data_IF_925743616188
#
_entry.id   IF_925743616188
#
_cell.length_a   1.000
_cell.length_b   1.000
_cell.length_c   1.000
_cell.angle_alpha   90.00
_cell.angle_beta   90.00
_cell.angle_gamma   90.00
#
_symmetry.space_group_name_H-M   'P 1'
#
loop_
_entity.id
_entity.type
_entity.pdbx_description
1 polymer ?
#
# COMPACT_ATOMS: atom_id res chain seq x y z
N UNK A 1 -9.34 3.02 18.59
CA UNK A 1 -10.76 2.61 18.45
C UNK A 1 -11.12 1.68 19.80
N UNK A 2 -11.98 2.21 20.44
CA UNK A 2 -12.50 1.30 20.93
C UNK A 2 -13.69 0.24 21.07
N UNK A 3 -14.29 -1.08 21.57
CA UNK A 3 -14.90 -1.77 20.59
C UNK A 3 -16.82 -1.16 20.38
N UNK A 4 -17.19 -0.20 21.68
CA UNK A 4 -18.17 0.98 21.83
C UNK A 4 -18.19 1.30 20.75
N UNK A 5 -16.85 2.62 20.01
CA UNK A 5 -17.10 3.14 18.91
C UNK A 5 -17.64 2.22 17.45
N UNK A 6 -16.88 1.15 17.19
CA UNK A 6 -16.85 0.16 16.44
C UNK A 6 -18.33 -0.42 15.86
N UNK A 7 -18.96 -1.07 17.38
CA UNK A 7 -20.50 -1.34 17.40
C UNK A 7 -20.92 -0.06 16.69
N UNK A 8 -20.67 1.31 17.49
CA UNK A 8 -21.71 2.39 17.09
C UNK A 8 -22.05 2.91 15.92
N UNK A 9 -20.39 2.75 15.25
CA UNK A 9 -19.99 2.86 14.03
C UNK A 9 -21.18 1.74 12.71
N UNK A 10 -20.97 0.56 13.22
CA UNK A 10 -21.71 -0.39 12.88
C UNK A 10 -23.02 0.03 12.58
N UNK A 11 -23.79 -0.44 13.78
CA UNK A 11 -25.39 0.55 13.93
C UNK A 11 -25.43 1.49 12.93
N UNK A 12 -24.78 2.66 13.28
CA UNK A 12 -24.92 4.22 12.22
C UNK A 12 -24.94 3.76 10.66
N UNK A 13 -23.90 3.21 10.29
CA UNK A 13 -24.20 2.54 9.01
C UNK A 13 -24.54 1.34 7.88
N UNK A 14 -24.37 0.75 9.16
CA UNK A 14 -24.75 -0.77 8.58
C UNK A 14 -23.66 -1.88 8.61
N UNK A 15 -23.95 -3.03 7.89
CA UNK A 15 -22.26 -3.78 7.89
C UNK A 15 -23.12 -4.20 6.60
N UNK A 16 -21.94 -4.69 5.49
CA UNK A 16 -20.35 -4.19 5.95
C UNK A 16 -20.09 -2.80 5.87
N UNK A 17 -18.92 -2.76 6.09
CA UNK A 17 -18.57 -1.61 6.31
C UNK A 17 -16.81 -0.80 6.89
N UNK A 18 -16.26 -0.49 5.80
CA UNK A 18 -14.70 -0.12 6.04
C UNK A 18 -15.10 1.04 7.65
N UNK A 19 -13.57 0.62 8.13
CA UNK A 19 -13.65 1.90 9.32
C UNK A 19 -11.90 2.34 9.21
N UNK A 20 -11.70 3.67 9.47
CA UNK A 20 -10.26 4.26 9.63
C UNK A 20 -9.97 4.80 10.77
N UNK A 21 -8.99 4.74 11.54
CA UNK A 21 -8.86 5.30 12.44
C UNK A 21 -7.77 6.11 12.20
N UNK A 22 -7.96 7.78 12.02
CA UNK A 22 -6.85 8.63 11.51
C UNK A 22 -6.20 9.29 12.50
N UNK A 23 -6.34 9.09 14.11
CA UNK A 23 -5.55 8.76 15.11
C UNK A 23 -3.94 7.72 14.76
N UNK A 24 -4.78 6.69 14.14
CA UNK A 24 -3.73 5.62 13.97
C UNK A 24 -2.32 5.73 12.77
N UNK A 25 -3.06 6.34 11.74
CA UNK A 25 -2.41 6.96 10.78
C UNK A 25 -1.79 7.58 10.73
N UNK A 26 -1.98 8.76 11.51
CA UNK A 26 -1.14 10.07 12.46
C UNK A 26 -0.04 9.44 13.09
N UNK A 27 0.27 8.16 13.79
CA UNK A 27 0.62 7.87 14.87
C UNK A 27 2.23 7.30 13.95
N UNK A 28 1.55 6.43 13.27
CA UNK A 28 2.64 5.60 12.08
C UNK A 28 3.22 6.28 10.96
N UNK A 29 2.77 7.41 10.51
CA UNK A 29 3.68 8.55 10.10
C UNK A 29 4.56 9.27 10.82
N UNK A 30 4.44 9.38 12.18
CA UNK A 30 5.44 10.22 12.85
C UNK A 30 6.22 9.34 13.39
N UNK A 31 5.71 8.01 13.88
CA UNK A 31 6.67 7.10 13.93
C UNK A 31 7.90 7.06 12.81
N UNK A 32 7.44 6.37 11.91
CA UNK A 32 8.40 6.74 10.34
C UNK A 32 9.01 7.99 10.75
N UNK A 33 8.73 9.56 10.20
CA UNK A 33 9.54 10.45 11.20
C UNK A 33 10.39 10.33 12.07
N UNK A 34 9.98 10.03 12.91
CA UNK A 34 10.67 9.95 13.80
C UNK A 34 11.93 9.19 13.96
N UNK A 35 11.97 8.27 13.34
CA UNK A 35 13.21 7.06 12.99
C UNK A 35 14.13 7.67 12.14
N UNK A 36 13.79 7.94 11.51
CA UNK A 36 14.86 9.39 10.41
C UNK A 36 15.14 10.12 10.60
N UNK A 37 14.61 10.70 12.25
CA UNK A 37 15.13 12.01 12.77
C UNK A 37 16.88 12.43 12.36
N UNK A 38 17.37 11.28 12.57
CA UNK A 38 18.89 12.04 12.08
C UNK A 38 18.94 12.84 10.72
N UNK A 39 18.20 12.10 9.77
CA UNK A 39 18.52 12.87 8.39
C UNK A 39 18.05 14.03 7.81
N UNK A 40 18.66 15.15 7.89
CA UNK A 40 18.21 16.62 7.61
C UNK A 40 17.02 16.78 6.34
N UNK A 41 16.95 15.49 5.25
CA UNK A 41 16.06 16.10 4.12
C UNK A 41 15.16 14.43 4.68
N UNK A 42 14.26 14.49 4.65
CA UNK A 42 13.59 13.23 4.72
C UNK A 42 12.50 13.50 3.77
N UNK A 43 11.85 12.37 2.64
CA UNK A 43 10.27 12.82 1.88
C UNK A 43 9.73 11.09 2.54
N UNK A 44 8.71 11.11 2.43
CA UNK A 44 7.50 10.26 2.54
C UNK A 44 6.85 10.08 1.48
N UNK A 45 6.43 9.58 0.25
CA UNK A 45 5.76 9.20 -0.53
C UNK A 45 4.84 8.47 0.32
N UNK A 46 3.80 8.53 0.22
CA UNK A 46 2.73 7.25 0.97
C UNK A 46 2.41 6.64 -0.61
N UNK A 47 2.34 5.12 -0.87
CA UNK A 47 1.74 4.08 -1.52
C UNK A 47 0.47 4.24 -1.78
N UNK A 48 -0.48 5.51 -2.61
CA UNK A 48 -2.04 5.11 -2.68
C UNK A 48 -2.68 4.11 -3.23
N UNK A 49 -1.83 3.32 -3.96
CA UNK A 49 -2.57 1.78 -4.09
C UNK A 49 -2.83 1.41 -2.60
N UNK A 50 -2.65 1.90 -1.56
CA UNK A 50 -2.95 0.76 -0.40
C UNK A 50 -4.24 1.39 0.08
N UNK A 51 -4.37 2.24 -0.08
CA UNK A 51 -6.61 2.74 0.26
C UNK A 51 -6.53 4.59 -0.71
N UNK A 52 -6.67 4.37 -1.33
CA UNK A 52 -7.05 5.50 -2.00
C UNK A 52 -7.94 7.12 -1.83
N UNK A 53 -8.76 6.37 -1.07
CA UNK A 53 -9.90 7.47 -0.80
C UNK A 53 -9.53 8.91 -0.58
N UNK A 54 -10.06 10.00 -0.82
CA UNK A 54 -9.72 11.27 -1.42
C UNK A 54 -9.80 11.86 0.16
N UNK A 55 -10.70 11.47 1.06
CA UNK A 55 -10.38 11.63 2.37
C UNK A 55 -9.07 11.54 3.00
N UNK A 56 -8.51 10.31 3.21
CA UNK A 56 -7.11 9.49 3.43
C UNK A 56 -6.26 10.19 2.68
N UNK A 57 -6.64 10.33 1.24
CA UNK A 57 -5.57 11.53 0.53
C UNK A 57 -5.50 12.83 1.38
N UNK A 58 -6.44 13.37 1.40
CA UNK A 58 -6.19 15.05 2.23
C UNK A 58 -5.56 14.81 3.29
N UNK A 59 -6.11 13.59 4.28
CA UNK A 59 -5.47 13.77 5.41
C UNK A 59 -3.59 13.65 5.55
N UNK A 60 -3.20 12.29 4.41
CA UNK A 60 -1.61 12.20 4.61
C UNK A 60 -0.53 13.79 3.78
N UNK A 61 -1.62 14.29 3.04
CA UNK A 61 -1.21 15.68 2.54
C UNK A 61 -1.16 16.49 3.59
N UNK A 62 -2.10 16.75 4.49
CA UNK A 62 -2.24 17.62 5.66
C UNK A 62 -0.98 17.05 6.79
N UNK A 63 -0.63 15.42 7.36
CA UNK A 63 0.81 15.15 7.23
C UNK A 63 2.11 15.60 7.04
N UNK A 64 2.01 15.85 5.64
CA UNK A 64 3.21 16.47 5.19
C UNK A 64 3.81 15.35 3.90
N UNK A 65 3.47 13.96 3.56
CA UNK A 65 3.65 13.55 2.67
C UNK A 65 3.64 13.54 1.26
N UNK A 66 4.11 13.47 0.99
CA UNK A 66 4.06 13.16 -0.49
C UNK A 66 3.07 12.27 -1.24
N UNK A 67 2.72 11.78 -2.65
CA UNK A 67 2.57 10.46 -2.95
C UNK A 67 3.43 9.53 -4.08
N UNK A 68 3.23 8.33 -3.63
CA UNK A 68 3.93 7.35 -5.02
C UNK A 68 2.42 6.95 -5.51
N UNK A 69 2.43 6.81 -6.61
CA UNK A 69 0.93 6.58 -7.86
C UNK A 69 1.62 6.04 -9.21
N UNK A 70 1.24 5.00 -9.23
CA UNK A 70 1.14 3.49 -10.42
C UNK A 70 0.83 4.01 -11.27
N UNK A 71 -0.47 4.64 -11.72
CA UNK A 71 -0.98 5.02 -12.78
C UNK A 71 -1.37 6.74 -13.01
N UNK A 72 -1.53 6.97 -14.30
CA UNK A 72 -2.14 8.08 -14.67
C UNK A 72 -3.43 8.78 -13.68
N UNK A 73 -3.90 7.74 -13.28
CA UNK A 73 -5.36 7.91 -12.52
C UNK A 73 -5.19 7.99 -10.92
N UNK A 74 -4.23 7.63 -10.59
CA UNK A 74 -3.50 7.95 -9.55
C UNK A 74 -2.82 9.10 -9.34
N UNK A 75 -1.95 9.47 -10.64
CA UNK A 75 -1.48 10.99 -10.27
C UNK A 75 -2.76 12.08 -10.22
N UNK A 76 -3.94 11.96 -11.57
CA UNK A 76 -5.05 12.86 -11.57
C UNK A 76 -5.95 12.89 -10.12
N UNK A 77 -6.11 11.69 -9.24
CA UNK A 77 -6.72 11.30 -7.99
C UNK A 77 -5.83 12.22 -7.20
N UNK A 78 -4.61 12.34 -7.36
CA UNK A 78 -3.65 13.13 -5.96
C UNK A 78 -3.59 14.70 -6.20
N UNK A 79 -3.40 15.10 -7.54
CA UNK A 79 -3.75 16.28 -8.30
C UNK A 79 -5.17 17.00 -7.54
N UNK A 80 -6.74 16.00 -7.59
CA UNK A 80 -7.55 16.24 -7.19
C UNK A 80 -7.40 16.62 -5.42
N UNK A 81 -6.85 15.81 -5.03
CA UNK A 81 -6.63 15.80 -3.80
C UNK A 81 -6.21 16.86 -3.28
N UNK A 82 -5.57 17.45 -3.65
CA UNK A 82 -4.51 19.06 -3.61
C UNK A 82 -3.19 18.95 -3.46
N UNK A 83 -2.53 17.65 -3.65
CA UNK A 83 -1.36 17.68 -3.87
C UNK A 83 -0.68 18.57 -5.33
N UNK A 84 0.22 19.32 -4.88
CA UNK A 84 1.14 19.74 -5.45
C UNK A 84 1.74 18.59 -6.41
N UNK A 85 2.52 19.46 -7.97
CA UNK A 85 2.93 17.94 -8.65
C UNK A 85 4.04 17.74 -8.00
N UNK A 86 4.94 18.36 -7.61
CA UNK A 86 6.13 18.15 -7.02
C UNK A 86 6.84 17.06 -5.62
N UNK A 87 4.94 16.93 -5.52
CA UNK A 87 4.50 16.02 -4.21
C UNK A 87 4.26 14.65 -4.27
N UNK A 88 4.12 14.21 -5.89
CA UNK A 88 3.83 13.01 -6.56
C UNK A 88 4.85 12.89 -7.72
N UNK A 89 5.02 10.93 -7.17
CA UNK A 89 5.87 10.30 -7.73
C UNK A 89 5.29 9.35 -8.73
N UNK A 90 5.69 9.27 -10.00
CA UNK A 90 4.83 8.22 -10.84
C UNK A 90 5.96 6.68 -11.12
N UNK A 91 5.18 6.05 -10.17
CA UNK A 91 6.38 4.55 -10.82
C UNK A 91 5.54 3.77 -11.54
N UNK A 92 5.41 3.83 -12.71
CA UNK A 92 4.51 2.91 -13.41
C UNK A 92 5.21 1.81 -13.93
N UNK A 93 4.41 0.64 -13.94
CA UNK A 93 5.37 -0.95 -14.84
C UNK A 93 4.04 -1.37 -16.36
N UNK A 94 5.16 -0.90 -17.12
CA UNK A 94 4.32 -1.89 -18.68
C UNK A 94 3.20 -0.82 -18.82
N UNK A 95 3.39 0.05 -18.89
CA UNK A 95 2.67 1.45 -19.33
C UNK A 95 3.13 1.99 -20.73
N UNK A 96 2.43 2.60 -21.78
CA UNK A 96 2.41 3.57 -22.88
C UNK A 96 3.22 4.42 -22.82
N UNK A 97 3.71 4.82 -23.83
CA UNK A 97 5.14 6.21 -23.51
C UNK A 97 3.85 7.58 -23.61
N UNK A 98 2.64 7.30 -24.21
CA UNK A 98 1.51 8.32 -23.40
C UNK A 98 0.72 8.17 -22.63
N UNK A 99 1.12 7.45 -21.43
CA UNK A 99 1.05 7.57 -20.30
C UNK A 99 2.04 8.37 -19.19
N UNK A 100 3.27 7.87 -20.03
CA UNK A 100 4.31 8.40 -19.34
C UNK A 100 4.70 9.92 -20.14
N UNK A 101 4.09 10.39 -21.34
CA UNK A 101 4.00 11.96 -21.20
C UNK A 101 3.53 12.49 -20.71
N UNK A 102 2.05 12.14 -20.47
CA UNK A 102 1.03 12.63 -19.66
C UNK A 102 0.97 12.63 -18.61
N UNK A 103 2.07 12.09 -17.70
CA UNK A 103 2.26 11.84 -16.46
C UNK A 103 3.22 13.55 -16.46
N UNK A 104 4.42 13.63 -17.35
CA UNK A 104 5.87 14.63 -17.05
C UNK A 104 5.06 15.99 -17.85
N UNK A 105 3.56 15.89 -18.84
CA UNK A 105 2.72 17.21 -19.27
C UNK A 105 2.31 18.04 -17.28
N UNK A 106 2.24 16.87 -16.53
CA UNK A 106 1.30 17.25 -15.22
C UNK A 106 2.54 17.83 -14.27
N UNK A 107 3.63 17.68 -14.62
CA UNK A 107 4.53 18.28 -13.97
C UNK A 107 5.06 17.07 -12.70
N UNK A 108 4.68 15.72 -12.47
CA UNK A 108 5.18 14.87 -11.49
C UNK A 108 6.61 14.50 -11.42
N UNK A 109 7.15 14.34 -10.39
CA UNK A 109 8.21 13.32 -10.51
C UNK A 109 7.92 12.12 -11.43
N UNK A 110 8.88 11.30 -12.80
CA UNK A 110 9.04 10.32 -12.94
C UNK A 110 10.01 9.35 -12.71
N UNK A 111 9.27 8.21 -12.57
CA UNK A 111 10.49 6.99 -12.14
C UNK A 111 10.43 6.18 -13.60
N UNK A 112 11.37 5.68 -13.50
CA UNK A 112 11.37 5.04 -15.04
C UNK A 112 12.16 3.69 -14.62
N UNK A 113 11.25 2.66 -15.16
CA UNK A 113 12.09 1.18 -14.88
C UNK A 113 12.27 0.12 -15.95
N UNK A 114 12.25 1.05 -16.80
CA UNK A 114 12.84 0.05 -17.91
C UNK A 114 13.58 0.61 -19.54
N UNK A 115 15.10 0.04 -20.21
CA UNK A 115 15.49 0.41 -20.84
C UNK A 115 14.92 1.68 -21.80
N UNK A 116 13.78 0.63 -22.38
CA UNK A 116 13.31 0.87 -23.67
C UNK A 116 12.45 2.25 -23.44
N UNK A 117 11.53 2.55 -22.48
CA UNK A 117 11.24 3.81 -22.39
C UNK A 117 11.88 4.61 -21.71
N UNK A 118 13.12 4.65 -20.90
CA UNK A 118 14.21 5.42 -20.43
C UNK A 118 14.61 5.95 -22.22
N UNK A 119 14.92 5.52 -23.14
CA UNK A 119 15.82 5.90 -24.43
C UNK A 119 14.34 6.12 -24.83
N UNK A 120 14.08 6.27 -25.18
CA UNK A 120 12.44 6.85 -25.90
C UNK A 120 12.30 8.17 -25.44
N UNK A 121 11.73 8.28 -24.15
CA UNK A 121 11.71 9.54 -23.14
C UNK A 121 13.17 9.82 -23.16
N UNK A 122 14.03 9.84 -23.05
CA UNK A 122 15.27 10.18 -23.33
C UNK A 122 15.68 11.27 -24.57
N UNK A 123 15.55 10.38 -25.52
CA UNK A 123 15.02 11.08 -26.92
C UNK A 123 14.61 12.13 -27.13
N UNK A 124 13.06 12.23 -26.67
CA UNK A 124 11.74 13.08 -26.88
C UNK A 124 12.56 14.49 -26.30
N UNK A 125 12.18 14.00 -24.51
CA UNK A 125 12.31 15.30 -23.97
C UNK A 125 13.65 15.42 -22.69
N UNK A 126 14.61 14.88 -23.23
CA UNK A 126 16.00 15.24 -22.25
C UNK A 126 16.20 16.58 -21.49
N UNK A 127 15.48 17.05 -21.75
CA UNK A 127 15.41 18.00 -20.73
C UNK A 127 14.65 17.89 -19.43
N UNK A 128 13.77 17.07 -18.96
CA UNK A 128 12.88 16.62 -18.01
C UNK A 128 13.67 15.90 -17.47
N UNK A 129 13.80 15.96 -16.04
CA UNK A 129 14.83 15.18 -15.25
C UNK A 129 14.04 13.95 -14.48
N UNK A 130 14.57 12.59 -14.47
CA UNK A 130 13.74 11.18 -14.38
C UNK A 130 14.21 10.54 -13.43
N UNK A 131 14.27 9.94 -12.15
CA UNK A 131 14.14 8.78 -11.53
C UNK A 131 14.39 7.73 -12.28
N UNK A 132 15.51 6.74 -11.75
CA UNK A 132 15.15 5.42 -12.45
C UNK A 132 15.26 4.57 -10.93
N UNK A 133 14.32 3.19 -11.50
CA UNK A 133 13.99 2.28 -10.87
C UNK A 133 14.65 1.27 -11.20
N UNK A 134 16.29 1.03 -10.05
CA UNK A 134 16.43 0.02 -10.10
C UNK A 134 16.30 -1.94 -9.33
N UNK A 135 16.66 -2.68 -9.87
CA UNK A 135 16.40 -4.14 -9.42
C UNK A 135 17.60 -4.68 -8.93
N UNK A 136 17.93 -4.41 -7.33
CA UNK A 136 19.47 -4.86 -6.86
C UNK A 136 19.26 -6.49 -6.52
N UNK A 137 18.54 -6.92 -7.62
CA UNK A 137 19.02 -8.74 -7.08
C UNK A 137 18.70 -8.95 -5.88
N UNK A 138 18.10 -8.62 -4.86
CA UNK A 138 18.38 -8.84 -3.66
C UNK A 138 16.47 -9.44 -3.18
N UNK A 139 16.44 -10.89 -3.00
CA UNK A 139 15.41 -11.46 -2.81
C UNK A 139 15.32 -10.63 -0.76
N UNK A 140 14.02 -9.89 -0.66
CA UNK A 140 13.53 -9.25 0.99
C UNK A 140 12.04 -9.84 0.63
N UNK A 141 11.83 -10.57 1.77
CA UNK A 141 10.12 -10.33 2.02
C UNK A 141 9.65 -12.23 1.95
N UNK A 142 8.68 -12.90 2.36
CA UNK A 142 8.48 -14.30 2.90
C UNK A 142 7.32 -15.08 1.70
N UNK A 143 7.17 -13.78 0.86
CA UNK A 143 5.99 -14.07 0.23
C UNK A 143 6.10 -14.26 -1.60
N UNK A 144 6.93 -15.68 -2.14
CA UNK A 144 7.39 -15.12 -3.26
C UNK A 144 6.22 -14.23 -4.35
N UNK A 145 4.63 -14.29 -4.26
CA UNK A 145 4.04 -13.45 -4.93
C UNK A 145 4.35 -11.76 -4.70
N UNK A 146 4.66 -11.34 -3.71
CA UNK A 146 5.12 -9.67 -3.45
C UNK A 146 6.87 -9.88 -3.24
N UNK A 147 7.16 -10.49 -3.93
CA UNK A 147 9.05 -10.49 -3.73
C UNK A 147 8.61 -9.45 -5.02
N UNK A 148 9.66 -8.54 -5.21
CA UNK A 148 9.87 -7.84 -6.60
C UNK A 148 11.88 -7.66 -6.82
N UNK A 149 12.55 -8.24 -5.87
CA UNK A 149 13.50 -8.09 -5.98
C UNK A 149 14.58 -9.01 -7.22
N UNK A 150 13.37 -10.31 -7.16
CA UNK A 150 14.03 -11.05 -8.13
C UNK A 150 14.46 -10.79 -9.43
N UNK A 151 15.42 -11.51 -9.67
CA UNK A 151 16.08 -11.47 -10.67
C UNK A 151 15.40 -11.38 -12.22
N UNK A 152 14.27 -12.64 -12.13
CA UNK A 152 13.26 -12.31 -13.26
C UNK A 152 11.91 -11.56 -13.05
N UNK A 153 12.33 -10.50 -11.93
CA UNK A 153 10.70 -9.74 -11.60
C UNK A 153 10.99 -8.99 -12.99
N UNK A 154 9.82 -8.59 -13.28
CA UNK A 154 9.50 -7.40 -14.11
C UNK A 154 9.79 -6.34 -13.80
N UNK A 155 10.11 -5.43 -12.58
CA UNK A 155 9.98 -4.63 -11.93
C UNK A 155 11.82 -3.94 -12.20
N UNK A 156 11.68 -2.87 -12.58
CA UNK A 156 13.26 -2.36 -12.33
C UNK A 156 13.95 -2.86 -13.35
N UNK A 157 15.11 -1.84 -13.52
CA UNK A 157 16.40 -1.89 -14.38
C UNK A 157 17.49 -2.81 -13.84
N UNK A 158 17.64 -3.80 -14.05
CA UNK A 158 18.61 -4.56 -13.65
C UNK A 158 19.91 -4.30 -13.39
N UNK A 159 20.63 -4.40 -11.93
CA UNK A 159 21.86 -3.61 -11.66
C UNK A 159 23.47 -3.61 -12.36
N UNK A 160 23.00 -5.26 -13.30
CA UNK A 160 23.95 -5.17 -14.02
C UNK A 160 23.94 -4.50 -15.86
N UNK A 161 23.03 -3.85 -15.66
CA UNK A 161 22.35 -2.79 -16.93
C UNK A 161 22.99 -1.83 -16.76
N UNK A 162 23.85 -1.34 -15.22
CA UNK A 162 23.72 0.39 -15.76
C UNK A 162 24.57 0.89 -16.47
N UNK A 163 25.89 0.26 -17.77
CA UNK A 163 26.20 0.46 -18.38
C UNK A 163 25.45 0.40 -19.61
N UNK A 164 24.39 0.03 -19.80
CA UNK A 164 23.00 0.44 -21.19
C UNK A 164 22.51 1.76 -20.23
N UNK A 165 22.31 2.13 -19.17
CA UNK A 165 21.80 3.02 -18.46
C UNK A 165 22.87 4.17 -18.82
N UNK A 166 23.84 4.49 -18.72
CA UNK A 166 24.29 5.12 -18.85
C UNK A 166 24.87 5.53 -20.09
N UNK A 167 25.30 4.90 -20.99
CA UNK A 167 24.92 4.99 -22.96
C UNK A 167 23.80 5.98 -23.51
N UNK A 168 22.23 5.09 -22.73
CA UNK A 168 21.45 6.32 -22.42
C UNK A 168 21.30 7.49 -22.36
N UNK A 169 21.58 7.80 -21.25
CA UNK A 169 22.18 8.58 -20.91
C UNK A 169 23.01 9.88 -21.74
N UNK A 170 24.46 9.50 -22.09
CA UNK A 170 25.41 10.03 -22.64
C UNK A 170 24.56 10.06 -24.12
N UNK A 171 23.99 9.34 -24.83
CA UNK A 171 23.57 9.94 -26.12
C UNK A 171 22.20 10.64 -25.95
N UNK A 172 21.42 10.49 -25.38
CA UNK A 172 20.11 11.53 -25.59
C UNK A 172 20.45 13.04 -24.09
N UNK A 173 21.55 12.91 -23.75
CA UNK A 173 21.83 14.12 -22.76
C UNK A 173 20.40 14.33 -21.58
N UNK A 174 20.15 13.01 -21.25
CA UNK A 174 18.76 13.57 -20.62
C UNK A 174 19.63 13.41 -18.92
N UNK A 175 18.67 14.24 -18.21
CA UNK A 175 19.03 14.06 -16.72
C UNK A 175 18.77 13.29 -15.82
N UNK A 176 19.22 12.23 -15.02
CA UNK A 176 18.86 11.15 -13.82
C UNK A 176 18.86 11.97 -12.76
N UNK A 177 18.10 12.60 -12.10
CA UNK A 177 17.73 13.35 -10.59
C UNK A 177 17.55 12.53 -8.90
N UNK A 178 17.03 11.10 -9.78
CA UNK A 178 16.84 10.01 -8.42
C UNK A 178 17.33 8.89 -8.62
N UNK A 179 17.66 8.13 -7.81
CA UNK A 179 17.53 6.61 -8.11
C UNK A 179 16.77 5.91 -6.97
N UNK A 180 15.95 4.93 -7.30
CA UNK A 180 15.11 4.39 -6.48
C UNK A 180 15.06 2.30 -6.61
N UNK A 181 14.70 1.80 -5.34
CA UNK A 181 14.90 0.57 -5.19
C UNK A 181 13.36 -0.01 -4.62
N UNK A 182 13.12 -0.81 -4.84
CA UNK A 182 11.56 -1.52 -3.92
C UNK A 182 12.09 -3.04 -3.84
N UNK A 183 12.36 -3.53 -2.60
CA UNK A 183 13.13 -4.95 -2.90
C UNK A 183 11.54 -6.38 -2.68
N UNK A 184 10.48 -5.51 -2.53
CA UNK A 184 9.30 -6.00 -1.99
C UNK A 184 8.19 -5.67 -0.76
N UNK A 185 7.79 -6.87 0.19
CA UNK A 185 6.61 -6.32 1.22
C UNK A 185 7.46 -6.96 2.06
N UNK A 186 6.64 -6.89 3.12
CA UNK A 186 7.23 -8.24 4.46
C UNK A 186 8.91 -8.21 4.65
N UNK A 187 9.04 -7.14 4.74
CA UNK A 187 11.03 -7.08 5.37
C UNK A 187 11.01 -7.44 6.65
N UNK A 188 11.50 -8.21 6.95
CA UNK A 188 11.87 -8.33 8.48
C UNK A 188 13.49 -8.39 9.04
N UNK A 189 13.96 -8.80 7.77
CA UNK A 189 15.69 -9.22 7.92
C UNK A 189 16.31 -7.42 7.70
N UNK A 190 16.57 -6.63 8.68
CA UNK A 190 16.99 -5.31 8.58
C UNK A 190 18.41 -5.21 7.56
N UNK A 191 19.67 -6.49 8.00
CA UNK A 191 20.64 -6.34 7.41
C UNK A 191 20.34 -6.43 5.65
N UNK A 192 19.34 -7.34 5.50
CA UNK A 192 19.12 -7.61 3.46
C UNK A 192 18.97 -6.26 3.18
N UNK A 193 17.78 -5.65 4.21
CA UNK A 193 17.70 -4.00 4.07
C UNK A 193 18.71 -3.25 3.25
N UNK A 194 19.64 -3.07 4.48
CA UNK A 194 20.85 -2.29 4.69
C UNK A 194 21.62 -2.92 3.17
N UNK A 195 21.88 -3.72 3.04
CA UNK A 195 22.74 -4.63 2.14
C UNK A 195 22.34 -4.45 0.29
N UNK A 196 20.94 -4.43 0.75
CA UNK A 196 20.04 -3.54 -1.15
C UNK A 196 20.53 -2.06 -0.86
N UNK A 197 20.01 -1.32 -0.11
CA UNK A 197 20.71 -0.05 0.18
C UNK A 197 22.31 0.02 -0.27
N UNK A 198 23.21 -0.70 0.51
CA UNK A 198 24.56 -0.33 -0.41
C UNK A 198 24.54 -0.61 -1.67
N UNK A 199 23.80 -1.61 -2.26
CA UNK A 199 24.19 -1.63 -3.56
C UNK A 199 23.63 -0.59 -4.18
N UNK A 200 22.78 -0.09 -3.86
CA UNK A 200 22.21 1.46 -4.56
C UNK A 200 22.72 2.40 -4.33
N UNK A 201 23.79 2.45 -3.07
CA UNK A 201 24.78 3.43 -3.08
C UNK A 201 25.82 3.47 -4.02
N UNK A 202 25.80 2.19 -4.43
CA UNK A 202 26.87 2.28 -5.46
C UNK A 202 26.72 2.55 -7.00
N UNK A 203 25.18 1.88 -7.12
CA UNK A 203 25.05 2.72 -8.56
C UNK A 203 24.43 3.45 -8.69
N UNK A 204 24.71 4.60 -7.69
CA UNK A 204 24.30 6.06 -7.39
C UNK A 204 25.40 6.88 -7.52
N UNK A 205 26.49 6.11 -7.03
CA UNK A 205 27.93 6.75 -7.55
C UNK A 205 28.12 6.97 -9.33
N UNK A 206 27.45 6.15 -10.09
CA UNK A 206 27.55 6.13 -11.34
C UNK A 206 27.06 7.80 -11.84
N UNK A 207 25.75 8.27 -11.45
CA UNK A 207 24.94 9.45 -11.62
C UNK A 207 25.56 10.70 -10.59
N UNK A 208 26.08 11.85 -11.18
CA UNK A 208 26.47 12.93 -10.66
C UNK A 208 25.46 13.84 -10.12
N UNK A 209 23.95 13.87 -10.73
CA UNK A 209 23.27 15.63 -10.11
C UNK A 209 22.20 14.48 -9.56
N UNK A 210 22.09 13.59 -8.84
CA UNK A 210 21.52 13.34 -7.94
C UNK A 210 20.49 14.07 -7.16
N UNK A 211 19.28 14.60 -6.90
CA UNK A 211 19.16 15.14 -5.03
C UNK A 211 18.08 14.15 -4.91
N UNK A 212 17.75 12.91 -4.72
CA UNK A 212 17.09 11.89 -4.02
C UNK A 212 17.56 10.71 -4.25
N UNK A 213 17.55 9.40 -2.98
CA UNK A 213 17.59 8.36 -3.28
C UNK A 213 16.09 7.76 -2.63
N UNK A 214 15.54 6.82 -3.08
CA UNK A 214 14.13 6.52 -2.84
C UNK A 214 14.39 4.90 -2.68
N UNK A 215 14.11 4.31 -1.73
CA UNK A 215 14.28 3.10 -1.08
C UNK A 215 13.13 2.11 -0.90
N UNK A 216 11.96 2.94 -1.72
CA UNK A 216 10.33 1.91 -1.42
C UNK A 216 10.21 2.07 -0.30
N UNK A 217 9.65 1.13 0.24
CA UNK A 217 9.38 0.41 1.50
C UNK A 217 9.40 -0.83 1.63
N UNK A 218 8.22 -1.72 1.99
CA UNK A 218 8.30 -3.38 2.32
C UNK A 218 7.80 -3.15 4.06
N UNK A 219 7.90 -2.37 4.77
CA UNK A 219 8.10 -2.65 6.28
C UNK A 219 7.02 -3.23 6.87
N UNK A 220 7.14 -4.53 6.98
CA UNK A 220 6.08 -5.44 7.94
C UNK A 220 5.54 -5.01 8.79
N UNK A 221 4.11 -5.10 8.83
CA UNK A 221 2.92 -5.15 9.90
C UNK A 221 2.54 -6.15 10.31
N UNK A 222 1.99 -6.26 11.69
CA UNK A 222 1.57 -7.84 12.36
C UNK A 222 0.35 -7.98 11.97
N UNK A 223 -0.22 -9.05 11.37
CA UNK A 223 -1.53 -9.33 11.02
C UNK A 223 -2.23 -10.72 12.08
N UNK A 224 -1.60 -11.12 13.04
CA UNK A 224 -1.93 -12.16 13.56
C UNK A 224 -1.07 -12.07 15.26
N UNK A 225 -1.59 -12.23 16.02
CA UNK A 225 -1.44 -11.95 17.38
C UNK A 225 0.09 -13.12 17.61
N UNK A 226 1.37 -12.45 18.59
CA UNK A 226 2.42 -12.68 18.37
C UNK A 226 3.51 -12.35 16.94
N UNK A 227 2.55 -12.15 16.11
CA UNK A 227 3.69 -11.45 14.82
C UNK A 227 4.99 -10.74 14.86
N UNK A 228 5.55 -10.98 14.11
CA UNK A 228 6.67 -9.94 13.92
C UNK A 228 6.86 -8.90 13.23
N UNK A 229 7.10 -7.76 13.66
CA UNK A 229 7.12 -6.53 12.39
C UNK A 229 8.50 -5.76 12.54
N UNK A 230 8.50 -5.19 11.26
CA UNK A 230 9.29 -4.33 11.27
C UNK A 230 10.35 -3.64 12.22
N UNK A 231 11.48 -3.82 13.07
CA UNK A 231 12.15 -2.76 14.03
C UNK A 231 12.16 -1.70 13.11
N UNK A 232 11.00 -0.83 13.07
CA UNK A 232 11.44 1.20 11.97
C UNK A 232 12.43 1.66 12.29
N UNK A 233 12.27 1.59 14.07
CA UNK A 233 13.63 2.56 15.14
C UNK A 233 14.98 1.98 14.84
N UNK A 234 15.45 1.02 14.94
CA UNK A 234 16.73 0.04 14.70
C UNK A 234 16.75 0.32 13.33
N UNK A 235 15.80 0.04 12.14
CA UNK A 235 16.42 0.67 10.93
C UNK A 235 16.74 2.03 10.36
N UNK A 236 15.82 2.88 11.31
CA UNK A 236 16.15 4.45 11.18
C UNK A 236 17.18 4.08 11.54
N UNK A 237 17.78 4.41 12.70
CA UNK A 237 19.20 4.09 13.16
C UNK A 237 20.33 4.09 12.25
N UNK A 238 19.89 2.89 11.60
CA UNK A 238 21.39 1.98 10.82
C UNK A 238 21.27 2.96 9.84
N UNK A 239 20.25 2.67 8.93
CA UNK A 239 20.48 3.04 7.49
C UNK A 239 20.43 4.61 7.42
N UNK A 240 20.39 5.58 8.40
CA UNK A 240 20.53 7.22 8.35
C UNK A 240 21.71 7.29 8.81
N UNK A 241 22.61 6.47 9.65
CA UNK A 241 24.13 6.37 9.56
C UNK A 241 24.77 6.44 8.19
N UNK A 242 24.59 5.08 7.45
CA UNK A 242 25.11 4.65 6.33
C UNK A 242 24.57 5.59 5.33
N UNK A 243 23.28 6.63 5.34
CA UNK A 243 23.32 7.04 4.39
C UNK A 243 23.84 9.00 4.00
N UNK A 244 24.16 9.24 5.58
CA UNK A 244 24.81 10.50 5.98
C UNK A 244 26.48 10.50 5.41
N UNK A 245 27.03 8.84 5.66
CA UNK A 245 28.33 8.56 5.21
C UNK A 245 28.65 8.58 4.01
N UNK A 246 27.55 8.07 3.31
CA UNK A 246 26.90 7.99 2.29
C UNK A 246 26.99 9.12 1.04
N UNK A 247 26.13 10.31 1.60
CA UNK A 247 26.28 11.78 1.41
C UNK A 247 27.31 12.64 1.53
N UNK A 248 28.17 12.85 2.36
CA UNK A 248 29.48 12.84 2.51
C UNK A 248 30.71 12.75 1.85
N UNK A 249 30.98 11.25 0.96
CA UNK A 249 31.43 10.49 -0.27
C UNK A 249 30.89 10.94 -1.27
N UNK A 250 29.72 10.92 -1.72
CA UNK A 250 29.10 12.01 -2.79
C UNK A 250 29.34 13.00 -2.91
N UNK A 251 29.48 14.21 -2.07
CA UNK A 251 29.88 15.34 -1.74
C UNK A 251 28.54 16.47 -2.14
N UNK A 252 27.51 15.43 -1.51
CA UNK A 252 25.80 16.15 -1.66
C UNK A 252 25.02 15.83 -0.65
N UNK A 253 24.65 16.81 -0.30
CA UNK A 253 22.92 16.24 0.47
C UNK A 253 22.08 15.99 -0.48
N UNK A 254 21.57 15.08 -0.11
CA UNK A 254 20.88 14.20 -1.14
C UNK A 254 19.79 14.21 -0.14
N UNK A 255 18.21 14.05 -0.64
CA UNK A 255 16.40 13.50 0.22
C UNK A 255 16.82 11.98 0.20
N UNK A 256 16.88 11.64 1.75
CA UNK A 256 16.08 9.96 1.79
C UNK A 256 14.46 9.96 1.61
N UNK A 257 14.36 8.98 0.57
CA UNK A 257 12.94 8.97 0.31
C UNK A 257 12.36 7.45 0.94
N UNK A 258 11.13 7.18 1.08
CA UNK A 258 10.36 5.84 1.18
C UNK A 258 9.09 6.33 0.76
N UNK A 259 8.22 5.22 0.44
CA UNK A 259 7.05 4.79 -0.51
C UNK A 259 6.85 3.94 0.59
N UNK A 260 5.82 4.12 1.69
CA UNK A 260 5.40 3.39 2.70
C UNK A 260 3.84 3.29 2.24
N UNK A 261 3.23 2.19 2.06
CA UNK A 261 1.61 2.19 1.88
C UNK A 261 0.93 1.55 2.91
N UNK A 262 1.80 -0.07 3.06
CA UNK A 262 0.79 -0.96 4.17
C UNK A 262 1.30 -0.46 5.58
N UNK A 263 2.32 0.13 5.81
CA UNK A 263 3.18 0.40 7.19
C UNK A 263 1.62 1.53 7.73
N UNK A 264 1.18 3.06 6.98
CA UNK A 264 1.22 3.46 7.71
C UNK A 264 -0.69 3.52 7.51
N UNK A 265 -1.11 2.62 7.04
CA UNK A 265 -3.02 2.39 6.87
C UNK A 265 -3.36 1.19 7.02
N UNK A 266 -3.07 -0.26 7.31
CA UNK A 266 -2.93 -1.37 7.46
C UNK A 266 -3.64 -1.84 9.03
N UNK A 267 -2.74 -1.21 10.00
CA UNK A 267 -3.52 -0.98 11.44
C UNK A 267 -4.60 -0.13 11.60
N UNK A 268 -4.52 1.10 10.82
CA UNK A 268 -5.69 1.72 11.32
C UNK A 268 -6.96 1.31 10.37
N UNK A 269 -7.27 0.59 9.79
CA UNK A 269 -8.20 -0.49 8.95
C UNK A 269 -9.32 -1.08 10.07
N UNK A 270 -10.32 -1.27 10.25
CA UNK A 270 -11.08 -2.04 10.50
C UNK A 270 -12.25 -2.55 9.57
N UNK A 271 -12.60 -3.94 8.89
CA UNK A 271 -13.92 -4.61 8.47
C UNK A 271 -14.80 -5.04 9.26
N UNK A 272 -15.90 -4.48 8.85
CA UNK A 272 -17.03 -5.03 10.30
C UNK A 272 -17.78 -5.43 9.60
N UNK A 273 -18.43 -6.53 9.63
CA UNK A 273 -19.37 -7.50 9.29
C UNK A 273 -20.39 -8.27 10.19
N UNK A 274 -21.33 -8.26 9.70
CA UNK A 274 -22.44 -9.28 10.33
C UNK A 274 -22.59 -10.51 10.39
N UNK A 275 -22.78 -11.58 10.89
CA UNK A 275 -23.19 -12.61 11.07
C UNK A 275 -24.65 -13.32 10.35
N UNK A 276 -24.58 -13.58 9.29
CA UNK A 276 -25.97 -13.96 8.96
C UNK A 276 -26.17 -15.40 9.79
N UNK A 277 -25.46 -16.46 9.07
CA UNK A 277 -25.99 -17.98 10.01
C UNK A 277 -24.92 -18.42 10.76
N UNK A 278 -25.16 -19.23 11.61
CA UNK A 278 -24.29 -20.31 12.15
C UNK A 278 -24.44 -21.42 11.78
N UNK A 279 -23.53 -21.82 10.82
CA UNK A 279 -24.07 -23.55 10.31
C UNK A 279 -23.08 -24.73 11.32
N UNK A 280 -23.60 -25.36 12.00
CA UNK A 280 -22.78 -26.78 12.03
C UNK A 280 -23.07 -27.96 11.65
N UNK A 281 -21.58 -28.23 10.91
CA UNK A 281 -21.75 -29.70 10.49
C UNK A 281 -21.05 -30.59 11.70
N UNK A 282 -20.70 -31.77 10.85
CA UNK A 282 -20.28 -33.29 12.14
C UNK A 282 -19.05 -32.32 12.50
N UNK A 283 -18.17 -32.01 11.93
CA UNK A 283 -16.55 -31.38 12.35
C UNK A 283 -16.40 -29.85 12.17
N UNK A 284 -17.50 -29.11 11.67
CA UNK A 284 -17.08 -27.86 11.26
C UNK A 284 -18.46 -27.09 12.12
N UNK A 285 -18.18 -25.76 12.39
CA UNK A 285 -18.60 -25.13 12.84
C UNK A 285 -18.54 -23.43 12.14
N UNK A 286 -19.64 -23.19 10.95
CA UNK A 286 -19.29 -21.88 10.00
C UNK A 286 -19.86 -20.85 10.66
N UNK A 287 -19.30 -19.95 10.89
CA UNK A 287 -19.86 -18.32 10.76
C UNK A 287 -20.18 -17.57 9.18
N UNK A 288 -21.04 -17.96 8.70
CA UNK A 288 -21.23 -17.07 7.77
C UNK A 288 -22.18 -15.56 7.24
N UNK A 289 -21.12 -14.74 7.32
CA UNK A 289 -20.99 -12.84 7.14
C UNK A 289 -21.96 -12.62 6.10
N UNK A 290 -22.39 -11.38 6.00
CA UNK A 290 -22.75 -10.40 5.46
C UNK A 290 -21.83 -9.78 4.08
N UNK A 291 -20.84 -10.17 3.83
CA UNK A 291 -19.81 -9.91 3.07
C UNK A 291 -18.85 -11.18 2.44
N UNK A 292 -17.93 -11.47 1.66
CA UNK A 292 -17.16 -12.00 0.45
C UNK A 292 -15.89 -11.82 0.41
N UNK A 293 -15.39 -12.18 -0.66
CA UNK A 293 -13.84 -12.18 -0.98
C UNK A 293 -13.98 -11.24 -2.41
N UNK A 294 -14.74 -10.70 -2.47
CA UNK A 294 -15.76 -9.19 -3.56
C UNK A 294 -14.98 -8.69 -2.51
N UNK A 295 -15.49 -8.55 -1.34
CA UNK A 295 -15.04 -7.06 -0.58
C UNK A 295 -13.79 -7.06 -0.36
N UNK A 296 -13.27 -8.12 0.54
CA UNK A 296 -11.85 -8.41 1.27
C UNK A 296 -10.98 -9.95 0.60
N UNK A 297 -10.64 -9.90 -0.37
CA UNK A 297 -9.49 -10.56 -1.45
C UNK A 297 -8.37 -10.93 -0.18
N UNK A 298 -8.11 -10.39 0.21
CA UNK A 298 -6.59 -10.79 0.52
C UNK A 298 -6.30 -12.88 1.14
N UNK A 299 -6.95 -12.89 2.04
CA UNK A 299 -7.11 -14.01 2.64
C UNK A 299 -6.50 -15.79 1.13
N UNK A 300 -8.24 -15.31 0.14
CA UNK A 300 -7.84 -16.16 -1.17
C UNK A 300 -6.84 -15.76 -1.80
N UNK A 301 -6.44 -14.56 -2.34
CA UNK A 301 -5.48 -13.69 -3.19
C UNK A 301 -3.85 -14.46 -3.16
N UNK A 302 -3.70 -13.94 -1.48
CA UNK A 302 -2.61 -13.98 -0.55
C UNK A 302 -2.60 -14.90 -0.22
N UNK A 303 -3.28 -15.53 0.55
CA UNK A 303 -3.55 -16.52 1.82
C UNK A 303 -2.89 -15.66 2.97
N UNK A 304 -3.06 -14.56 2.93
CA UNK A 304 -3.41 -13.31 4.16
C UNK A 304 -4.08 -13.75 5.20
N UNK A 305 -3.55 -14.05 6.67
CA UNK A 305 -4.34 -13.85 7.63
C UNK A 305 -4.74 -12.30 7.55
N UNK A 306 -6.16 -12.09 8.24
CA UNK A 306 -6.59 -11.32 9.64
C UNK A 306 -6.93 -11.90 10.57
N UNK A 307 -6.65 -10.53 11.68
CA UNK A 307 -7.15 -10.38 12.94
C UNK A 307 -8.69 -10.77 12.91
N UNK A 308 -9.81 -11.74 13.85
CA UNK A 308 -11.02 -11.70 13.26
C UNK A 308 -11.37 -11.67 14.84
N UNK A 309 -12.31 -11.21 15.70
CA UNK A 309 -12.98 -10.86 16.94
C UNK A 309 -14.46 -10.55 16.75
N UNK A 310 -14.82 -11.48 17.49
CA UNK A 310 -16.67 -11.32 17.97
C UNK A 310 -16.47 -9.77 18.73
N UNK A 311 -17.20 -8.93 18.24
CA UNK A 311 -16.61 -7.18 19.12
C UNK A 311 -18.37 -7.15 19.94
N UNK A 312 -19.51 -7.92 19.25
CA UNK A 312 -20.50 -8.20 20.27
C UNK A 312 -20.32 -8.88 20.80
N UNK A 313 -19.76 -9.86 21.27
CA UNK A 313 -19.36 -10.84 22.47
C UNK A 313 -17.89 -11.15 22.95
N UNK A 314 -17.09 -9.95 23.03
CA UNK A 314 -15.71 -10.21 23.37
C UNK A 314 -15.54 -10.91 24.62
N UNK A 315 -15.96 -11.18 25.19
CA UNK A 315 -15.72 -11.94 26.70
C UNK A 315 -16.54 -13.78 26.46
N UNK A 316 -17.21 -13.76 25.43
CA UNK A 316 -17.22 -15.21 25.26
C UNK A 316 -16.62 -16.28 25.15
N UNK A 317 -17.29 -17.35 25.13
CA UNK A 317 -16.40 -18.35 25.75
C UNK A 317 -15.51 -19.06 24.33
N UNK A 318 -14.27 -18.95 24.28
CA UNK A 318 -13.78 -19.12 22.86
C UNK A 318 -13.97 -20.44 22.31
N UNK A 319 -14.19 -20.36 21.00
CA UNK A 319 -15.01 -21.86 20.24
C UNK A 319 -13.97 -21.57 18.93
N UNK A 320 -13.90 -22.78 18.25
CA UNK A 320 -13.45 -22.67 16.82
C UNK A 320 -14.84 -22.50 16.01
N UNK A 321 -13.99 -21.65 14.95
CA UNK A 321 -15.18 -21.17 13.97
C UNK A 321 -14.22 -21.51 12.27
N UNK A 322 -15.02 -21.21 11.59
CA UNK A 322 -14.82 -21.28 10.18
C UNK A 322 -15.65 -20.05 9.68
N UNK A 323 -14.97 -18.86 9.42
CA UNK A 323 -15.60 -17.81 8.86
C UNK A 323 -15.22 -17.70 7.29
N UNK A 324 -16.53 -17.62 6.64
CA UNK A 324 -17.03 -18.10 5.36
C UNK A 324 -17.89 -16.62 5.02
N UNK A 325 -17.57 -16.27 3.97
CA UNK A 325 -18.43 -15.22 3.16
C UNK A 325 -19.74 -16.08 1.73
N UNK A 326 -20.26 -15.04 1.35
CA UNK A 326 -21.73 -15.43 0.54
C UNK A 326 -21.99 -15.18 -0.76
N UNK A 327 -20.31 -15.90 -1.27
CA UNK A 327 -20.25 -15.57 -2.29
C UNK A 327 -20.13 -17.57 -3.07
N UNK A 328 -20.92 -17.50 -4.23
CA UNK A 328 -21.05 -18.73 -4.31
C UNK A 328 -19.87 -19.67 -5.19
N UNK A 329 -18.44 -19.30 -4.44
CA UNK A 329 -16.86 -19.70 -4.17
C UNK A 329 -16.80 -20.04 -3.40
N UNK A 330 -15.55 -21.05 -2.73
CA UNK A 330 -15.03 -20.93 -1.68
C UNK A 330 -14.35 -19.93 -1.18
N UNK A 331 -15.29 -19.48 -0.40
CA UNK A 331 -15.17 -18.00 0.05
C UNK A 331 -14.91 -17.99 1.98
N UNK A 332 -13.57 -18.83 1.90
CA UNK A 332 -13.35 -18.78 3.32
C UNK A 332 -12.19 -17.40 3.75
N UNK A 333 -12.43 -16.95 5.20
CA UNK A 333 -11.64 -16.18 5.46
C UNK A 333 -11.09 -16.58 6.46
N UNK A 334 -11.14 -17.39 7.43
CA UNK A 334 -10.22 -18.34 8.30
C UNK A 334 -11.02 -19.33 8.58
N UNK A 335 -10.03 -20.24 8.63
CA UNK A 335 -10.50 -21.98 8.67
C UNK A 335 -10.02 -22.37 10.31
N UNK A 336 -10.77 -23.02 11.03
CA UNK A 336 -10.88 -23.49 12.59
C UNK A 336 -10.32 -22.28 13.01
N UNK A 337 -10.90 -21.24 13.77
CA UNK A 337 -9.95 -20.18 14.36
C UNK A 337 -11.01 -20.22 15.38
N UNK A 338 -9.95 -19.99 16.16
CA UNK A 338 -10.54 -19.92 17.54
C UNK A 338 -10.76 -18.13 18.46
N UNK A 339 -12.43 -17.98 18.33
CA UNK A 339 -12.74 -16.72 18.43
C UNK A 339 -13.89 -16.76 19.27
N UNK A 340 -14.32 -15.86 19.77
CA UNK A 340 -15.36 -15.97 20.76
C UNK A 340 -16.71 -16.21 20.94
N UNK A 341 -17.67 -16.86 21.28
CA UNK A 341 -18.74 -17.10 20.87
C UNK A 341 -19.38 -16.59 20.10
N UNK A 342 -19.86 -17.05 19.07
CA UNK A 342 -20.53 -16.24 18.03
C UNK A 342 -22.31 -16.79 17.85
N UNK A 343 -23.02 -15.59 17.41
CA UNK A 343 -24.19 -15.64 17.19
C UNK A 343 -24.88 -15.04 15.63
N UNK A 344 -26.05 -15.60 15.30
CA UNK A 344 -26.17 -14.58 14.11
C UNK A 344 -26.85 -13.19 14.80
N UNK A 345 -26.50 -12.55 13.93
CA UNK A 345 -26.91 -11.25 14.40
C UNK A 345 -25.42 -10.11 14.76
N UNK A 346 -24.63 -10.80 15.01
CA UNK A 346 -23.37 -10.85 16.04
C UNK A 346 -22.54 -9.70 14.91
N UNK A 347 -21.41 -8.70 15.43
CA UNK A 347 -20.95 -7.86 14.41
C UNK A 347 -18.93 -8.44 14.69
N UNK A 348 -18.67 -9.17 13.43
CA UNK A 348 -17.08 -9.18 13.69
C UNK A 348 -16.61 -8.23 13.29
N UNK A 349 -15.30 -8.28 13.49
CA UNK A 349 -14.61 -6.77 13.05
C UNK A 349 -13.10 -8.01 12.70
N UNK A 350 -12.75 -7.44 11.51
CA UNK A 350 -11.54 -8.02 10.89
C UNK A 350 -10.52 -7.13 10.95
N UNK A 351 -9.57 -7.01 11.97
CA UNK A 351 -8.60 -5.94 12.27
C UNK A 351 -7.06 -6.07 10.80
N UNK A 352 -6.24 -4.99 10.88
CA UNK A 352 -5.25 -4.43 9.64
C UNK A 352 -6.09 -4.69 8.17
N UNK A 353 -7.38 -3.96 8.21
CA UNK A 353 -8.32 -4.23 6.63
C UNK A 353 -7.66 -3.03 6.21
N UNK A 354 -7.28 -1.74 6.59
CA UNK A 354 -7.08 -0.35 5.39
C UNK A 354 -5.97 -0.74 4.49
N UNK A 355 -5.18 -1.80 4.46
CA UNK A 355 -3.92 -1.28 3.28
C UNK A 355 -4.88 -2.48 2.76
N UNK A 356 -5.08 -2.30 0.95
CA UNK A 356 -5.02 -3.61 0.03
C UNK A 356 -6.54 -4.44 -0.28
N UNK A 357 -7.56 -3.81 0.96
CA UNK A 357 -8.89 -4.29 1.17
C UNK A 357 -9.93 -3.40 0.17
N UNK A 358 -10.17 -2.47 0.40
CA UNK A 358 -11.61 -1.66 -0.02
C UNK A 358 -10.72 -1.38 -1.32
N UNK A 359 -9.42 -0.99 -1.95
CA UNK A 359 -8.96 -0.82 -2.92
C UNK A 359 -8.83 -2.30 -4.17
N UNK A 360 -9.21 -3.32 -3.65
CA UNK A 360 -9.01 -4.68 -4.40
C UNK A 360 -10.20 -4.87 -4.36
N UNK A 361 -11.24 -4.58 -3.46
CA UNK A 361 -12.84 -4.83 -3.92
C UNK A 361 -13.34 -4.78 -5.29
N UNK A 362 -14.92 -5.99 -5.53
CA UNK A 362 -14.94 -6.04 -7.12
C UNK A 362 -16.65 -5.73 -6.59
N UNK A 363 -17.46 -6.00 -7.43
CA UNK A 363 -18.48 -5.90 -7.54
C UNK A 363 -19.04 -7.64 -7.56
N UNK A 364 -18.01 -8.77 -7.71
CA UNK A 364 -18.09 -10.07 -8.06
C UNK A 364 -19.65 -10.60 -7.13
N UNK A 365 -20.89 -11.50 -8.25
CA UNK A 365 -22.05 -11.48 -7.73
C UNK A 365 -23.02 -10.42 -7.82
N UNK A 366 -22.73 -9.71 -8.38
CA UNK A 366 -23.63 -8.55 -8.58
C UNK A 366 -23.71 -7.58 -6.88
N UNK A 367 -22.73 -7.76 -6.10
CA UNK A 367 -22.91 -7.08 -4.73
C UNK A 367 -21.82 -6.40 -4.74
N UNK A 368 -22.70 -5.21 -4.19
CA UNK A 368 -22.62 -3.48 -4.06
C UNK A 368 -21.48 -3.50 -2.98
N UNK A 369 -20.07 -2.71 -3.08
CA UNK A 369 -18.95 -2.59 -2.67
C UNK A 369 -19.64 -1.07 -1.24
N UNK A 370 -18.88 -1.60 0.02
CA UNK A 370 -19.60 -1.24 1.39
C UNK A 370 -18.95 -0.03 1.11
N UNK A 371 -19.81 0.79 2.32
CA UNK A 371 -19.49 2.34 3.03
C UNK A 371 -17.91 2.16 3.14
N UNK A 372 -17.55 3.41 3.51
CA UNK A 372 -16.12 3.57 4.24
C UNK A 372 -16.57 4.56 5.00
N UNK A 373 -15.84 5.00 6.59
CA UNK A 373 -16.02 5.50 7.58
C UNK A 373 -14.49 5.84 7.80
N UNK A 374 -14.48 7.10 7.83
CA UNK A 374 -13.27 7.51 8.92
C UNK A 374 -13.53 8.55 10.24
N UNK A 375 -13.20 7.51 11.41
CA UNK A 375 -12.86 7.88 13.11
C UNK A 375 -11.41 8.81 13.00
N UNK A 376 -12.22 10.12 13.53
CA UNK A 376 -11.21 11.78 13.27
C UNK A 376 -12.20 12.36 14.47
N UNK A 377 -11.26 12.89 14.92
CA UNK A 377 -11.32 13.82 16.40
C UNK A 377 -12.68 13.28 17.23
N UNK A 378 -12.55 12.14 17.66
CA UNK A 378 -13.88 11.13 18.47
C UNK A 378 -15.19 10.88 17.83
N UNK A 379 -15.42 11.25 16.11
CA UNK A 379 -16.31 11.18 15.40
C UNK A 379 -16.47 10.44 14.63
N UNK A 380 -17.17 9.61 13.91
CA UNK A 380 -17.43 8.50 12.84
C UNK A 380 -18.02 9.68 11.55
N UNK A 381 -17.15 9.65 10.42
CA UNK A 381 -17.13 10.59 9.00
C UNK A 381 -17.71 9.93 8.27
N UNK A 382 -18.44 9.51 7.46
CA UNK A 382 -18.82 8.90 5.86
C UNK A 382 -17.90 9.59 5.01
N UNK A 383 -16.78 8.83 4.42
CA UNK A 383 -15.89 8.78 3.18
C UNK A 383 -16.12 8.47 2.50
N UNK A 384 -17.01 7.60 2.06
CA UNK A 384 -17.99 6.84 1.24
C UNK A 384 -18.99 6.22 1.29
N UNK A 385 -19.94 6.33 0.51
CA UNK A 385 -21.31 6.00 0.55
C UNK A 385 -20.97 3.94 -0.09
N UNK A 386 -21.92 3.34 1.05
CA UNK A 386 -22.02 2.06 0.17
C UNK A 386 -22.95 1.99 -1.27
N UNK A 387 -22.38 1.50 -2.45
CA UNK A 387 -22.73 1.39 -3.75
C UNK A 387 -24.34 1.22 -3.65
N UNK A 388 -24.72 1.01 -4.68
CA UNK A 388 -26.60 1.17 -4.71
C UNK A 388 -26.74 -0.18 -6.28
N UNK A 389 -27.63 -0.44 -6.25
CA UNK A 389 -27.84 -0.93 -8.05
C UNK A 389 -27.73 -0.06 -9.62
N UNK A 390 -28.03 1.21 -8.94
CA UNK A 390 -27.50 2.60 -9.89
C UNK A 390 -26.07 2.78 -10.35
N UNK A 391 -25.33 2.45 -9.00
CA UNK A 391 -23.75 2.46 -9.16
C UNK A 391 -23.54 1.17 -9.94
N UNK A 392 -23.83 0.15 -9.91
CA UNK A 392 -23.75 -0.91 -10.83
C UNK A 392 -23.86 -1.24 -12.48
N UNK A 393 -25.28 -0.45 -12.85
CA UNK A 393 -25.54 -0.29 -13.90
C UNK A 393 -25.47 1.37 -14.51
N UNK A 394 -24.79 1.70 -13.68
CA UNK A 394 -24.54 3.45 -14.56
C UNK A 394 -23.92 3.87 -15.70
N UNK A 395 -22.97 2.44 -15.89
CA UNK A 395 -22.01 2.55 -17.52
C UNK A 395 -22.91 1.34 -18.23
N UNK A 396 -23.61 0.75 -18.03
CA UNK A 396 -24.35 0.04 -18.92
C UNK A 396 -24.81 0.56 -20.01
N UNK A 397 -24.91 0.20 -21.67
CA UNK A 397 -25.96 1.01 -22.27
C UNK A 397 -26.47 -0.24 -22.61
N UNK A 398 -28.36 -0.25 -22.64
CA UNK A 398 -29.08 -1.38 -23.00
C UNK A 398 -29.48 -1.01 -24.34
N UNK A 399 -29.64 -1.89 -24.98
CA UNK A 399 -29.87 -1.93 -26.61
C UNK A 399 -31.23 -3.01 -26.58
N UNK A 400 -31.91 -2.62 -27.46
CA UNK A 400 -32.95 -3.28 -27.81
C UNK A 400 -32.57 -4.97 -28.86
N UNK A 401 -33.39 -5.86 -28.27
CA UNK A 401 -33.07 -7.26 -29.01
C UNK A 401 -33.77 -8.04 -29.61
#
# INVERSE_FOLDING_TARGET
MEIKDLLSIAHTYGCPVYVYDAYKIRSQYERLIKAFAAVPSLRINYAMKALSNGSILKLMRKLGAGLDTVSIQEVKLGLHAGFAPEQIIFTPNGVSMEEIEEAASLGVQLNIDNLSILEQFGSKHPQVPVCIRINPHVMAGGNSKISVGHIDSKFGISIHQIPHILRIVENTKMHINGIHMHTGSDILDIDVFLYAAEILFDAAKHFRELKFIDFGSGFKVPYKEGDIQTDIEELGEKLSQRFLEFCKLYGRDLTLAFEPGKFLVSEAGFFLVKVNVVKQTTSTVFAGIDSGFNHLIRPMFYGATHFIENISNPEGKKRFYSVVGYICETDTFASNRQIAEISEGDILCFRNAGAYCYTMASNYNSRPRPAEVLWIDGQAKLIRKAETLEDLVRNQVEIDL
#
